data_IF_076869668959
#
_entry.id   IF_076869668959
#
_cell.length_a   1.000
_cell.length_b   1.000
_cell.length_c   1.000
_cell.angle_alpha   90.00
_cell.angle_beta   90.00
_cell.angle_gamma   90.00
#
_symmetry.space_group_name_H-M   'P 1'
#
loop_
_entity.id
_entity.type
_entity.pdbx_description
1 polymer ?
#
# COMPACT_ATOMS: atom_id res chain seq x y z
N UNK A 1 2.07 -13.53 27.27
CA UNK A 1 2.52 -14.34 28.18
C UNK A 1 1.63 -14.68 29.48
N UNK A 2 0.70 -15.85 29.52
CA UNK A 2 -0.58 -16.15 29.78
C UNK A 2 0.24 -16.54 31.35
N UNK A 3 0.21 -16.13 32.58
CA UNK A 3 0.10 -16.34 33.54
C UNK A 3 -0.34 -17.69 33.93
N UNK A 4 0.43 -18.74 34.56
CA UNK A 4 0.35 -19.92 34.74
C UNK A 4 -1.11 -19.69 35.99
N UNK A 5 -1.91 -20.45 35.70
CA UNK A 5 -3.10 -19.99 36.78
C UNK A 5 -2.45 -21.65 37.98
N UNK A 6 -1.90 -21.43 39.17
CA UNK A 6 -1.51 -22.29 40.18
C UNK A 6 -2.80 -22.96 40.56
N UNK A 7 -3.10 -24.45 40.50
CA UNK A 7 -4.45 -24.69 41.22
C UNK A 7 -3.98 -25.27 42.59
N UNK A 8 -4.25 -24.15 43.54
CA UNK A 8 -4.61 -24.54 44.55
C UNK A 8 -4.64 -26.40 45.39
N UNK A 9 -3.73 -26.96 45.83
CA UNK A 9 -4.19 -28.65 46.19
C UNK A 9 -5.12 -28.55 47.70
N UNK A 10 -5.98 -29.50 47.56
CA UNK A 10 -6.98 -29.39 48.29
C UNK A 10 -6.40 -29.64 50.27
N UNK A 11 -4.77 -29.51 50.22
CA UNK A 11 -4.35 -29.48 51.71
C UNK A 11 -4.09 -28.26 51.95
N UNK A 12 -4.39 -26.93 51.30
CA UNK A 12 -3.71 -25.78 51.49
C UNK A 12 -4.55 -24.69 52.74
N UNK A 13 -3.69 -24.62 54.44
CA UNK A 13 -4.32 -23.85 55.05
C UNK A 13 -5.27 -22.82 54.59
N UNK A 14 -6.35 -22.58 54.32
CA UNK A 14 -6.71 -21.17 53.90
C UNK A 14 -6.10 -19.95 54.78
N UNK A 15 -5.90 -20.36 56.16
CA UNK A 15 -5.36 -18.84 56.87
C UNK A 15 -4.31 -18.47 56.70
N UNK A 16 -3.26 -18.97 55.41
CA UNK A 16 -2.02 -18.46 54.99
C UNK A 16 -2.33 -17.78 53.85
N UNK A 17 -3.20 -17.24 53.21
CA UNK A 17 -3.62 -16.55 52.43
C UNK A 17 -4.65 -15.21 52.46
N UNK A 18 -4.68 -15.14 54.09
CA UNK A 18 -5.66 -13.63 54.00
C UNK A 18 -4.97 -12.42 53.74
N UNK A 19 -4.19 -12.35 52.41
CA UNK A 19 -4.20 -10.86 52.05
C UNK A 19 -3.97 -10.71 50.29
N UNK A 20 -4.77 -11.88 50.17
CA UNK A 20 -4.89 -11.93 48.57
C UNK A 20 -6.12 -12.20 48.23
N UNK A 21 -7.04 -11.03 48.34
CA UNK A 21 -8.12 -11.02 47.13
C UNK A 21 -7.96 -10.87 46.10
N UNK A 22 -7.57 -12.34 45.44
CA UNK A 22 -7.74 -12.21 44.02
C UNK A 22 -9.33 -11.77 43.40
N UNK A 23 -10.00 -10.94 43.46
CA UNK A 23 -10.80 -9.73 42.92
C UNK A 23 -11.05 -11.19 41.75
N UNK A 24 -11.74 -11.89 41.65
CA UNK A 24 -12.12 -12.60 40.10
C UNK A 24 -12.99 -11.40 39.08
N UNK A 25 -11.91 -10.91 38.43
CA UNK A 25 -12.35 -10.35 37.12
C UNK A 25 -13.21 -10.94 36.54
N UNK A 26 -14.42 -10.69 36.09
CA UNK A 26 -15.27 -11.37 35.18
C UNK A 26 -14.93 -10.51 33.83
N UNK A 27 -14.47 -11.43 32.82
CA UNK A 27 -13.95 -10.98 31.91
C UNK A 27 -14.64 -10.36 30.75
N UNK A 28 -16.10 -11.07 30.60
CA UNK A 28 -17.22 -10.78 30.55
C UNK A 28 -17.96 -9.62 30.40
N UNK A 29 -17.60 -8.97 31.70
CA UNK A 29 -17.88 -7.64 32.68
C UNK A 29 -17.00 -6.83 32.10
N UNK A 30 -15.93 -6.41 31.56
CA UNK A 30 -14.73 -6.00 31.50
C UNK A 30 -15.05 -5.29 29.91
N UNK A 31 -15.16 -7.02 29.14
CA UNK A 31 -15.32 -6.85 27.56
C UNK A 31 -16.49 -6.05 27.12
N UNK A 32 -17.52 -5.64 28.06
CA UNK A 32 -18.71 -5.02 28.12
C UNK A 32 -18.75 -4.16 28.04
N UNK A 33 -17.81 -3.32 29.53
CA UNK A 33 -17.34 -2.24 29.59
C UNK A 33 -16.93 -0.95 28.63
N UNK A 34 -16.09 -1.85 27.56
CA UNK A 34 -15.20 -1.35 26.50
C UNK A 34 -16.42 -0.64 25.21
N UNK A 35 -16.80 0.62 25.17
CA UNK A 35 -17.34 1.12 23.71
C UNK A 35 -16.42 0.68 23.10
N UNK A 36 -17.16 0.13 21.49
CA UNK A 36 -16.43 0.22 20.48
C UNK A 36 -16.04 1.92 19.90
N UNK A 37 -14.95 2.05 20.02
CA UNK A 37 -14.56 3.46 19.36
C UNK A 37 -14.64 3.19 18.29
N UNK A 38 -15.27 3.71 17.15
CA UNK A 38 -15.18 3.77 15.73
C UNK A 38 -14.02 4.48 15.16
N UNK A 39 -13.82 5.84 15.98
CA UNK A 39 -12.88 7.11 15.34
C UNK A 39 -11.80 6.92 16.78
N UNK A 40 -10.79 6.64 16.77
CA UNK A 40 -9.86 7.16 18.06
C UNK A 40 -8.68 7.89 17.69
N UNK A 41 -8.15 8.54 17.88
CA UNK A 41 -6.76 9.71 18.12
C UNK A 41 -5.97 9.21 17.84
N UNK A 42 -5.91 7.60 19.53
CA UNK A 42 -4.47 7.08 19.74
C UNK A 42 -4.60 5.77 19.54
N UNK A 43 -3.62 4.49 19.98
CA UNK A 43 -3.96 3.28 19.90
C UNK A 43 -2.74 3.28 20.91
N UNK A 44 -2.84 2.22 21.94
CA UNK A 44 -2.34 2.15 23.12
C UNK A 44 -1.80 1.04 22.75
N UNK A 45 0.08 1.11 22.75
CA UNK A 45 0.71 -0.14 22.33
C UNK A 45 1.73 0.08 23.32
N UNK A 46 2.15 -1.46 23.57
CA UNK A 46 3.05 -2.38 24.73
C UNK A 46 4.04 -2.50 24.10
N UNK A 47 5.37 -2.78 24.79
CA UNK A 47 6.78 -3.21 24.41
C UNK A 47 7.21 -3.27 25.34
N UNK A 48 7.42 -4.91 25.70
CA UNK A 48 7.89 -5.62 26.31
C UNK A 48 7.20 -5.04 28.40
N UNK A 49 7.93 -4.08 29.49
CA UNK A 49 6.90 -3.83 30.36
C UNK A 49 6.62 -2.31 30.14
N UNK A 50 6.83 -1.69 29.12
CA UNK A 50 6.38 -0.12 28.80
C UNK A 50 5.31 -0.38 27.78
N UNK A 51 4.49 0.71 28.15
CA UNK A 51 3.58 0.72 27.67
C UNK A 51 3.14 2.47 27.46
N UNK A 52 2.50 2.78 25.95
CA UNK A 52 2.25 3.87 25.82
C UNK A 52 1.30 4.08 24.41
N UNK A 53 1.01 5.18 23.82
CA UNK A 53 0.15 5.24 22.77
C UNK A 53 0.60 6.58 21.76
N UNK A 54 0.47 5.84 20.97
CA UNK A 54 0.92 6.32 19.17
C UNK A 54 -0.32 7.15 18.39
N UNK A 55 -0.39 8.18 17.96
CA UNK A 55 -1.23 8.79 17.25
C UNK A 55 -1.39 7.56 15.85
N UNK A 56 -3.06 7.80 15.74
CA UNK A 56 -3.69 7.17 14.66
C UNK A 56 -2.64 7.54 13.25
N UNK A 57 -2.49 8.23 13.31
CA UNK A 57 -1.39 9.04 11.67
C UNK A 57 -0.49 8.57 11.95
N UNK A 58 0.40 8.45 12.85
CA UNK A 58 1.67 8.00 13.19
C UNK A 58 1.60 5.99 12.98
N UNK A 59 0.63 5.39 13.26
CA UNK A 59 0.88 3.98 13.08
C UNK A 59 0.37 3.96 11.75
N UNK A 60 -0.38 4.43 11.35
CA UNK A 60 -0.44 4.27 9.58
C UNK A 60 0.63 4.55 8.87
N UNK A 61 1.22 5.55 9.56
CA UNK A 61 2.40 5.78 8.39
C UNK A 61 3.45 4.87 8.60
N UNK A 62 3.84 4.19 9.97
CA UNK A 62 4.67 3.41 10.28
C UNK A 62 3.67 1.82 9.53
N UNK A 63 2.75 1.41 9.48
CA UNK A 63 2.39 0.54 8.88
C UNK A 63 2.59 0.52 7.48
N UNK A 64 2.23 1.84 6.74
CA UNK A 64 2.29 1.79 5.10
C UNK A 64 3.91 1.60 5.26
N UNK A 65 4.29 2.29 5.60
CA UNK A 65 6.42 2.31 5.23
C UNK A 65 6.48 0.69 6.11
N UNK A 66 6.48 -0.04 7.08
CA UNK A 66 6.20 -1.46 7.18
C UNK A 66 5.59 -2.54 5.79
N UNK A 67 4.63 -2.01 5.26
CA UNK A 67 3.97 -2.78 4.23
C UNK A 67 4.40 -2.48 2.62
N UNK A 68 4.83 -3.50 2.04
CA UNK A 68 4.96 -2.98 0.33
C UNK A 68 4.55 -2.35 -0.20
N UNK A 69 3.41 -2.02 0.61
CA UNK A 69 2.41 -0.73 -0.08
C UNK A 69 2.90 0.16 -1.43
N UNK A 70 4.10 1.10 -0.51
CA UNK A 70 4.95 1.76 -0.98
C UNK A 70 5.67 1.32 -2.01
N UNK A 71 5.88 -0.01 -2.56
CA UNK A 71 6.02 -0.30 -3.78
C UNK A 71 4.77 0.24 -4.93
N UNK A 72 3.71 -0.03 -4.58
CA UNK A 72 3.06 0.67 -5.66
C UNK A 72 2.20 2.07 -5.91
N UNK A 73 2.85 2.19 -6.97
CA UNK A 73 2.54 3.74 -7.60
C UNK A 73 1.54 3.70 -8.76
N UNK A 74 0.96 4.70 -8.34
CA UNK A 74 -0.58 4.33 -9.26
C UNK A 74 -1.03 5.82 -9.79
N UNK A 75 -0.85 6.58 -10.59
CA UNK A 75 -1.24 7.78 -11.37
C UNK A 75 -2.76 7.15 -12.37
N UNK A 76 -4.04 8.06 -12.07
CA UNK A 76 -5.45 7.88 -12.97
C UNK A 76 -5.91 8.92 -12.97
N UNK A 77 -5.68 9.60 -14.69
CA UNK A 77 -5.93 10.69 -15.08
C UNK A 77 -6.52 10.34 -16.22
N UNK A 78 -7.45 11.62 -16.64
CA UNK A 78 -7.40 12.28 -18.15
C UNK A 78 -6.64 13.05 -18.94
N UNK A 79 -6.11 12.69 -19.85
CA UNK A 79 -5.10 13.03 -20.31
C UNK A 79 -5.39 13.21 -21.85
N UNK A 80 -5.22 14.30 -22.57
CA UNK A 80 -5.43 15.03 -23.91
C UNK A 80 -3.96 15.42 -24.49
N UNK A 81 -4.30 14.74 -25.74
CA UNK A 81 -2.84 14.43 -26.70
C UNK A 81 -1.79 15.40 -26.37
N UNK A 82 -0.67 14.78 -26.33
CA UNK A 82 0.65 14.99 -26.41
C UNK A 82 0.47 15.48 -24.66
N UNK A 83 0.02 15.33 -23.50
CA UNK A 83 -0.13 15.40 -22.52
C UNK A 83 0.54 14.32 -21.48
N UNK A 84 1.44 13.94 -20.58
CA UNK A 84 2.58 13.26 -20.33
C UNK A 84 2.52 13.11 -19.07
N UNK A 85 1.61 11.67 -18.17
CA UNK A 85 2.14 10.71 -17.55
C UNK A 85 3.52 10.61 -16.77
N UNK A 86 3.78 11.10 -15.25
CA UNK A 86 5.69 10.30 -14.91
C UNK A 86 4.74 9.79 -13.73
N UNK A 87 5.65 8.65 -13.90
CA UNK A 87 6.52 8.16 -12.39
C UNK A 87 7.78 8.17 -11.95
N UNK A 88 8.10 8.04 -10.73
CA UNK A 88 9.89 8.19 -10.47
C UNK A 88 10.56 6.75 -11.21
N UNK A 89 11.44 6.80 -11.91
CA UNK A 89 12.06 5.86 -12.23
C UNK A 89 13.18 4.78 -11.13
N UNK A 90 12.40 3.53 -11.71
CA UNK A 90 12.56 2.45 -10.73
C UNK A 90 12.61 1.10 -11.55
N UNK A 91 13.51 0.29 -10.84
CA UNK A 91 13.57 -1.47 -11.07
C UNK A 91 12.17 -1.87 -11.07
N UNK A 92 11.13 -2.44 -12.13
CA UNK A 92 9.94 -3.07 -11.46
C UNK A 92 9.06 -3.39 -13.04
N UNK A 93 7.74 -3.42 -12.66
CA UNK A 93 6.49 -3.83 -13.39
C UNK A 93 6.04 -2.40 -13.31
N UNK A 94 5.99 -2.01 -15.04
CA UNK A 94 4.52 -0.40 -15.23
C UNK A 94 3.68 -1.30 -15.66
N UNK A 95 2.18 -0.53 -15.54
CA UNK A 95 1.11 -0.89 -16.18
C UNK A 95 0.52 0.07 -17.19
N UNK A 96 0.30 0.46 -17.75
CA UNK A 96 -1.12 1.59 -18.65
C UNK A 96 -2.48 0.67 -19.35
N UNK A 97 -2.90 1.08 -18.46
CA UNK A 97 -4.08 0.78 -18.98
C UNK A 97 -5.58 2.05 -19.56
N UNK A 98 -5.28 2.19 -20.85
CA UNK A 98 -6.51 3.44 -21.25
C UNK A 98 -7.70 3.21 -21.18
N UNK A 99 -9.08 3.42 -20.76
CA UNK A 99 -10.54 3.48 -20.98
C UNK A 99 -10.98 4.38 -21.85
N UNK A 100 -12.51 3.40 -22.62
CA UNK A 100 -12.72 4.28 -23.64
C UNK A 100 -13.22 3.78 -25.46
N UNK A 101 -13.63 4.18 -26.21
CA UNK A 101 -14.02 3.60 -27.15
C UNK A 101 -12.54 2.92 -27.95
N UNK A 102 -11.38 3.45 -27.51
CA UNK A 102 -10.15 3.16 -27.66
C UNK A 102 -9.15 2.41 -26.83
N UNK A 103 -9.84 1.83 -25.99
CA UNK A 103 -9.06 1.02 -24.92
C UNK A 103 -8.05 0.50 -25.28
N UNK A 104 -6.93 0.13 -24.08
CA UNK A 104 -5.60 -0.58 -24.24
C UNK A 104 -5.37 -1.02 -23.46
N UNK A 105 -4.20 -1.77 -23.29
CA UNK A 105 -3.52 -2.33 -21.62
C UNK A 105 -2.03 -2.57 -22.61
N UNK A 106 -1.12 -2.16 -21.45
CA UNK A 106 0.18 -2.39 -21.93
C UNK A 106 0.91 -2.77 -20.45
N UNK A 107 1.73 -3.97 -20.59
CA UNK A 107 2.35 -4.19 -19.50
C UNK A 107 4.23 -4.28 -20.05
N UNK A 108 4.83 -3.70 -18.92
CA UNK A 108 6.24 -3.32 -19.70
C UNK A 108 7.02 -3.93 -18.18
N UNK A 109 8.17 -4.41 -18.30
CA UNK A 109 9.00 -4.38 -17.07
C UNK A 109 10.42 -3.28 -17.36
N UNK A 110 10.64 -2.23 -16.54
CA UNK A 110 12.00 -1.22 -16.79
C UNK A 110 13.15 -2.41 -15.34
N UNK A 111 14.15 -2.78 -16.16
CA UNK A 111 15.14 -3.19 -15.15
C UNK A 111 16.31 -2.28 -16.13
N UNK A 112 17.39 -1.97 -15.26
CA UNK A 112 18.52 -0.88 -15.06
C UNK A 112 18.52 -0.12 -16.62
N UNK A 113 17.39 0.62 -16.34
CA UNK A 113 17.29 1.41 -17.16
C UNK A 113 16.26 1.21 -19.08
N UNK A 114 16.56 0.18 -19.23
CA UNK A 114 15.86 -0.73 -19.92
C UNK A 114 14.32 -0.70 -20.03
N UNK A 115 13.41 -0.94 -20.94
CA UNK A 115 12.41 -0.89 -21.08
C UNK A 115 11.53 -2.18 -21.97
N UNK A 116 11.40 -3.39 -21.72
CA UNK A 116 10.67 -4.35 -22.03
C UNK A 116 9.22 -5.17 -22.29
N UNK A 117 8.61 -4.86 -23.09
CA UNK A 117 7.60 -4.68 -23.30
C UNK A 117 6.85 -6.57 -22.86
N UNK A 118 6.35 -6.97 -21.88
CA UNK A 118 5.79 -8.05 -21.80
C UNK A 118 4.50 -8.56 -22.19
N UNK A 119 3.18 -7.09 -22.22
CA UNK A 119 2.05 -7.51 -23.15
C UNK A 119 1.57 -6.35 -23.47
N UNK A 120 1.19 -6.51 -24.52
CA UNK A 120 1.01 -5.19 -26.16
C UNK A 120 -0.79 -5.51 -26.09
N UNK A 121 -1.76 -5.32 -25.53
CA UNK A 121 -3.28 -5.77 -25.99
C UNK A 121 -3.81 -4.05 -26.37
N UNK A 122 -5.08 -4.04 -27.17
CA UNK A 122 -5.65 -2.78 -27.55
C UNK A 122 -5.72 -1.80 -28.77
N UNK A 123 -6.33 -0.76 -28.75
CA UNK A 123 -5.83 0.05 -29.99
C UNK A 123 -4.32 0.42 -29.21
N UNK A 124 -3.89 1.30 -30.96
CA UNK A 124 -2.86 1.96 -30.92
C UNK A 124 -1.73 0.89 -30.84
N UNK A 125 -0.46 1.49 -31.10
CA UNK A 125 0.65 0.65 -31.19
C UNK A 125 1.78 1.84 -30.27
N UNK A 126 2.39 0.65 -29.33
CA UNK A 126 3.42 1.27 -28.12
C UNK A 126 4.57 1.82 -28.78
N UNK A 127 5.32 2.40 -28.72
CA UNK A 127 6.34 2.99 -29.18
C UNK A 127 7.24 2.73 -27.61
N UNK A 128 8.82 2.43 -27.98
CA UNK A 128 9.38 1.96 -26.54
C UNK A 128 10.37 3.27 -27.10
N UNK A 129 11.10 4.43 -26.15
CA UNK A 129 12.47 5.17 -25.77
C UNK A 129 12.24 6.03 -26.79
N UNK A 130 11.16 6.64 -27.41
CA UNK A 130 10.88 7.71 -27.68
C UNK A 130 9.74 8.77 -27.27
N UNK A 131 10.31 10.07 -27.23
CA UNK A 131 8.70 10.92 -27.07
C UNK A 131 7.77 11.50 -28.52
N UNK A 132 8.60 10.84 -29.63
CA UNK A 132 8.44 11.91 -30.69
C UNK A 132 7.11 10.80 -31.23
N UNK A 133 5.64 10.69 -31.19
CA UNK A 133 4.87 9.82 -31.72
C UNK A 133 3.69 10.67 -33.04
N UNK A 134 3.06 9.86 -33.41
CA UNK A 134 2.46 10.49 -34.77
C UNK A 134 0.53 9.78 -34.35
N UNK A 135 -0.08 10.44 -34.83
CA UNK A 135 -1.46 9.53 -34.64
C UNK A 135 -1.66 8.32 -34.62
N UNK A 136 -2.73 7.36 -33.74
CA UNK A 136 -2.48 6.14 -33.62
C UNK A 136 -1.81 5.65 -32.16
N UNK A 137 -0.40 6.16 -32.34
CA UNK A 137 0.52 5.93 -31.31
C UNK A 137 0.63 6.24 -29.57
N UNK A 138 1.33 5.23 -28.99
CA UNK A 138 1.21 5.57 -27.97
C UNK A 138 3.26 5.25 -27.24
N UNK A 139 3.52 6.04 -26.81
CA UNK A 139 5.04 5.49 -25.91
C UNK A 139 5.07 5.87 -24.69
N UNK A 140 5.93 5.05 -24.33
CA UNK A 140 6.42 4.99 -23.10
C UNK A 140 8.03 4.87 -22.59
N UNK A 141 9.16 5.94 -22.08
CA UNK A 141 10.96 6.10 -22.31
C UNK A 141 10.71 6.26 -20.95
N UNK A 142 12.08 6.46 -21.05
CA UNK A 142 12.74 7.50 -19.67
C UNK A 142 13.33 8.65 -19.98
N UNK A 143 12.81 9.42 -19.23
CA UNK A 143 13.44 10.73 -19.34
C UNK A 143 14.17 10.76 -18.38
N UNK A 144 15.86 10.43 -18.37
CA UNK A 144 16.84 10.25 -17.60
C UNK A 144 17.12 11.79 -16.88
N UNK A 145 16.78 13.04 -17.45
CA UNK A 145 17.09 14.37 -16.89
C UNK A 145 16.33 14.51 -15.26
N UNK A 146 15.47 14.14 -15.77
CA UNK A 146 14.55 13.68 -14.15
C UNK A 146 14.22 12.74 -13.96
N UNK A 147 15.05 12.05 -13.93
CA UNK A 147 14.92 9.99 -13.45
C UNK A 147 13.16 10.11 -13.39
N UNK A 148 13.17 9.95 -14.62
CA UNK A 148 11.53 9.70 -15.04
C UNK A 148 11.02 8.55 -15.71
N UNK A 149 10.10 7.49 -15.37
CA UNK A 149 8.97 6.95 -16.42
C UNK A 149 8.14 7.42 -16.85
N UNK A 150 7.98 7.63 -18.09
CA UNK A 150 6.99 8.66 -18.48
C UNK A 150 6.40 8.14 -19.90
N UNK A 151 4.97 8.70 -20.04
CA UNK A 151 3.83 8.02 -20.96
C UNK A 151 3.41 9.45 -21.66
N UNK A 152 3.30 8.58 -22.86
CA UNK A 152 2.43 10.02 -23.82
C UNK A 152 1.97 9.02 -24.74
N UNK A 153 0.48 9.69 -25.27
CA UNK A 153 -0.19 9.55 -26.01
C UNK A 153 -0.78 10.41 -27.25
N UNK A 154 -0.89 9.84 -28.64
CA UNK A 154 -1.16 11.03 -29.63
C UNK A 154 -2.78 10.64 -30.39
N UNK A 155 -3.76 10.85 -28.98
CA UNK A 155 -5.38 10.35 -29.52
C UNK A 155 -6.25 11.35 -29.11
N UNK A 156 -7.14 11.48 -28.61
CA UNK A 156 -8.56 11.86 -28.16
C UNK A 156 -7.70 12.02 -26.72
N UNK A 157 -8.53 12.83 -25.92
CA UNK A 157 -9.09 12.87 -24.30
C UNK A 157 -9.45 11.05 -23.96
N UNK A 158 -8.70 10.95 -23.24
CA UNK A 158 -9.08 9.40 -22.56
C UNK A 158 -8.48 8.81 -21.05
N UNK A 159 -9.28 8.20 -20.53
CA UNK A 159 -8.62 8.04 -19.18
C UNK A 159 -7.75 6.98 -19.28
N UNK A 160 -6.59 7.07 -18.61
CA UNK A 160 -5.22 6.22 -18.39
C UNK A 160 -5.04 6.62 -16.49
N UNK A 161 -4.78 4.91 -16.36
CA UNK A 161 -4.42 4.88 -15.65
C UNK A 161 -2.64 4.16 -15.29
N UNK A 162 -1.99 4.83 -15.78
CA UNK A 162 -0.66 4.23 -14.93
C UNK A 162 0.05 3.93 -13.85
N UNK A 163 0.35 3.02 -13.20
CA UNK A 163 0.97 2.20 -12.46
C UNK A 163 1.86 1.56 -12.55
N UNK A 164 2.96 1.26 -11.49
CA UNK A 164 3.91 0.33 -11.26
C UNK A 164 4.05 -0.46 -9.66
N UNK A 165 4.85 -1.26 -9.64
CA UNK A 165 5.25 -1.65 -8.97
C UNK A 165 6.61 -2.36 -9.20
N UNK A 166 7.34 -1.42 -8.08
CA UNK A 166 8.70 -1.13 -8.47
C UNK A 166 9.40 -2.14 -6.62
N UNK A 167 10.86 -2.61 -7.59
CA UNK A 167 11.28 -3.02 -6.45
C UNK A 167 12.69 -2.15 -5.63
#
# INVERSE_FOLDING_TARGET
MLNRLSFLSENDDPQKYKGYMIEKVNIGQVMNQYQIVTDADHVYVEKGNSQGKINKSDLISKLLAASELDKIKIISKSVVVNQKLSLGLKNGLYFLIGSGNFGFCYLVSVYKKEITVIANEGYGTLIIGTDNIIAGQHCIYINETDNKIEFKQYSDVMNVTFGGIIA
#
